data_IF_134954045008
#
_entry.id   IF_134954045008
#
_cell.length_a   1.000
_cell.length_b   1.000
_cell.length_c   1.000
_cell.angle_alpha   90.00
_cell.angle_beta   90.00
_cell.angle_gamma   90.00
#
_symmetry.space_group_name_H-M   'P 1'
#
loop_
_entity.id
_entity.type
_entity.pdbx_description
1 polymer ?
#
# COMPACT_ATOMS: atom_id res chain seq x y z
N UNK A 1 12.38 9.45 -15.45
CA UNK A 1 11.97 8.64 -16.46
C UNK A 1 12.79 7.61 -17.51
N UNK A 2 13.69 8.33 -18.00
CA UNK A 2 14.59 7.25 -18.95
C UNK A 2 14.88 6.02 -18.42
N UNK A 3 15.90 6.35 -16.90
CA UNK A 3 16.14 4.50 -16.21
C UNK A 3 14.59 3.97 -15.88
N UNK A 4 14.03 4.45 -15.73
CA UNK A 4 12.82 3.58 -15.79
C UNK A 4 12.33 2.53 -16.53
N UNK A 5 12.14 3.67 -18.02
CA UNK A 5 11.79 2.46 -19.49
C UNK A 5 12.79 1.90 -20.19
N UNK A 6 14.32 2.04 -19.61
CA UNK A 6 15.48 1.00 -19.84
C UNK A 6 15.25 -0.13 -18.79
N UNK A 7 14.99 0.01 -17.57
CA UNK A 7 14.83 -0.82 -16.82
C UNK A 7 13.70 -1.91 -17.79
N UNK A 8 12.77 -2.16 -18.34
CA UNK A 8 11.73 -2.33 -18.80
C UNK A 8 12.37 -3.45 -20.12
N UNK A 9 13.68 -2.84 -20.54
CA UNK A 9 14.37 -3.74 -21.38
C UNK A 9 15.38 -4.82 -20.57
N UNK A 10 15.76 -4.87 -19.74
CA UNK A 10 16.22 -5.74 -19.06
C UNK A 10 15.57 -6.58 -18.41
N UNK A 11 14.19 -7.21 -18.55
CA UNK A 11 13.90 -8.04 -18.20
C UNK A 11 13.81 -8.28 -16.50
N UNK A 12 13.10 -6.84 -15.78
CA UNK A 12 13.00 -6.95 -14.42
C UNK A 12 11.80 -7.87 -13.95
N UNK A 13 12.06 -8.46 -12.91
CA UNK A 13 11.02 -9.20 -12.35
C UNK A 13 10.08 -8.48 -11.40
N UNK A 14 10.63 -7.34 -10.66
CA UNK A 14 10.23 -5.74 -10.23
C UNK A 14 10.90 -4.79 -10.47
N UNK A 15 10.18 -3.65 -10.52
CA UNK A 15 10.96 -2.37 -10.38
C UNK A 15 10.32 -1.58 -9.14
N UNK A 16 11.66 -1.32 -8.75
CA UNK A 16 12.00 -0.41 -7.82
C UNK A 16 11.99 1.32 -8.02
N UNK A 17 10.94 2.25 -8.20
CA UNK A 17 10.83 4.12 -8.07
C UNK A 17 11.56 4.16 -7.04
N UNK A 18 12.56 4.94 -6.80
CA UNK A 18 12.84 5.37 -5.09
C UNK A 18 12.00 6.73 -4.84
N UNK A 19 10.94 7.10 -5.30
CA UNK A 19 10.47 8.35 -5.22
C UNK A 19 9.65 8.67 -6.56
N UNK A 20 7.93 8.85 -6.19
CA UNK A 20 7.27 9.28 -7.60
C UNK A 20 7.06 10.97 -7.56
N UNK A 21 7.67 11.41 -8.42
CA UNK A 21 7.33 13.31 -7.99
C UNK A 21 6.83 13.76 -9.52
N UNK A 22 6.60 13.27 -10.89
CA UNK A 22 6.28 13.59 -11.98
C UNK A 22 5.56 12.75 -12.57
N UNK A 23 6.05 12.55 -14.04
CA UNK A 23 5.34 12.02 -14.85
C UNK A 23 6.06 10.31 -15.17
N UNK A 24 7.20 10.17 -14.80
CA UNK A 24 7.57 8.89 -14.42
C UNK A 24 6.46 8.01 -13.27
N UNK A 25 5.42 8.66 -13.07
CA UNK A 25 4.31 7.96 -12.28
C UNK A 25 3.60 7.20 -13.22
N UNK A 26 3.42 7.55 -14.61
CA UNK A 26 2.63 7.01 -15.48
C UNK A 26 3.21 5.94 -15.96
N UNK A 27 4.54 5.73 -16.21
CA UNK A 27 5.56 4.77 -17.01
C UNK A 27 5.42 3.88 -15.62
N UNK A 28 5.56 3.78 -14.69
CA UNK A 28 5.76 3.10 -13.52
C UNK A 28 4.47 2.24 -13.22
N UNK A 29 3.21 3.18 -13.54
CA UNK A 29 1.55 2.49 -13.52
C UNK A 29 2.05 1.63 -14.52
N UNK A 30 2.15 1.62 -15.43
CA UNK A 30 1.94 0.72 -16.90
C UNK A 30 3.08 -0.31 -16.67
N UNK A 31 3.97 -0.21 -15.58
CA UNK A 31 5.22 -0.86 -15.63
C UNK A 31 4.59 -2.13 -14.99
N UNK A 32 3.85 -2.18 -13.72
CA UNK A 32 3.47 -2.31 -12.60
C UNK A 32 2.13 -3.21 -13.27
N UNK A 33 1.19 -2.73 -14.24
CA UNK A 33 0.35 -3.33 -14.94
C UNK A 33 1.14 -4.40 -15.63
N UNK A 34 2.03 -4.49 -16.15
CA UNK A 34 2.46 -5.28 -17.33
C UNK A 34 3.23 -6.45 -17.15
N UNK A 35 3.39 -7.14 -15.83
CA UNK A 35 4.29 -8.24 -15.50
C UNK A 35 5.47 -8.13 -14.45
N UNK A 36 5.41 -6.93 -14.10
CA UNK A 36 6.24 -6.67 -13.05
C UNK A 36 5.53 -6.71 -11.46
N UNK A 37 5.07 -7.82 -10.97
CA UNK A 37 4.72 -7.62 -9.74
C UNK A 37 5.50 -7.28 -8.67
N UNK A 38 5.24 -6.90 -7.34
CA UNK A 38 5.65 -6.56 -6.86
C UNK A 38 6.50 -5.35 -6.92
N UNK A 39 6.01 -4.77 -7.77
CA UNK A 39 7.12 -3.35 -7.82
C UNK A 39 6.22 -2.22 -7.09
N UNK A 40 7.21 -0.84 -6.69
CA UNK A 40 6.74 -0.20 -5.85
C UNK A 40 7.57 1.19 -5.61
N UNK A 41 6.55 2.05 -5.30
CA UNK A 41 7.39 3.08 -5.15
C UNK A 41 7.57 4.04 -3.83
N UNK A 42 7.57 5.40 -3.44
CA UNK A 42 7.55 5.99 -2.39
C UNK A 42 7.19 7.15 -3.01
N UNK A 43 5.74 7.74 -2.35
CA UNK A 43 4.90 9.22 -2.95
C UNK A 43 4.78 10.06 -1.27
N UNK A 44 4.89 11.11 -1.02
CA UNK A 44 4.51 12.38 0.13
C UNK A 44 2.93 12.43 0.01
N UNK A 45 2.31 11.54 0.68
CA UNK A 45 0.69 12.05 1.26
C UNK A 45 1.08 11.97 3.16
N UNK A 46 -0.28 12.84 3.18
CA UNK A 46 -0.78 12.69 4.79
C UNK A 46 -1.59 11.34 4.73
N UNK A 47 -2.25 10.68 4.00
CA UNK A 47 -2.71 9.37 4.09
C UNK A 47 -3.03 8.85 3.03
N UNK A 48 -3.08 7.31 3.31
CA UNK A 48 -3.11 6.55 2.25
C UNK A 48 -4.06 6.56 1.21
N UNK A 49 -5.88 7.20 1.11
CA UNK A 49 -6.39 7.96 0.66
C UNK A 49 -5.73 9.24 -0.52
N UNK A 50 -5.26 10.13 0.23
CA UNK A 50 -4.82 11.39 -0.56
C UNK A 50 -3.67 10.59 -1.23
N UNK A 51 -2.47 9.79 -0.80
CA UNK A 51 -1.42 8.82 -1.86
C UNK A 51 -2.15 8.43 -3.05
N UNK A 52 -3.29 7.99 -3.14
CA UNK A 52 -4.27 7.97 -4.40
C UNK A 52 -4.46 9.60 -5.28
N UNK A 53 -5.08 10.26 -4.98
CA UNK A 53 -5.41 11.69 -5.10
C UNK A 53 -4.40 11.91 -5.42
N UNK A 54 -2.95 12.06 -5.08
CA UNK A 54 -1.27 12.56 -5.11
C UNK A 54 -1.18 11.88 -6.76
N UNK A 55 -1.26 10.19 -6.45
CA UNK A 55 -0.83 9.72 -7.66
C UNK A 55 -1.75 10.36 -9.00
N UNK A 56 -3.00 10.31 -8.78
CA UNK A 56 -3.70 11.02 -9.83
C UNK A 56 -3.62 11.76 -10.26
N UNK A 57 -3.10 13.32 -9.72
CA UNK A 57 -2.49 14.21 -9.78
C UNK A 57 -1.35 14.62 -10.51
N UNK A 58 -0.30 13.35 -10.34
CA UNK A 58 0.72 13.76 -11.20
C UNK A 58 0.90 13.21 -12.39
N UNK A 59 0.06 12.12 -12.34
CA UNK A 59 -0.11 11.78 -13.92
C UNK A 59 -1.10 12.02 -14.75
N UNK A 60 -2.00 13.29 -14.00
CA UNK A 60 -2.69 14.27 -15.14
C UNK A 60 -1.55 15.61 -15.41
N UNK A 61 -0.57 15.76 -14.63
CA UNK A 61 0.45 16.45 -15.37
C UNK A 61 1.42 16.39 -16.27
N UNK A 62 1.21 14.80 -16.19
CA UNK A 62 1.77 14.13 -17.45
C UNK A 62 1.19 14.41 -19.40
N UNK A 63 1.44 14.38 -20.10
CA UNK A 63 0.89 14.49 -21.49
C UNK A 63 0.00 13.66 -21.77
N UNK A 64 -0.46 12.87 -21.43
CA UNK A 64 -1.55 11.60 -21.00
C UNK A 64 -2.79 12.06 -21.00
N UNK A 65 -3.36 11.74 -22.35
CA UNK A 65 -4.68 11.75 -22.67
C UNK A 65 -5.54 10.80 -22.22
N UNK A 66 -6.10 10.39 -20.95
CA UNK A 66 -6.57 9.44 -20.66
C UNK A 66 -8.14 9.60 -19.79
N UNK A 67 -9.52 9.11 -20.26
CA UNK A 67 -10.20 9.62 -18.91
C UNK A 67 -10.39 8.82 -18.19
N UNK A 68 -10.69 10.03 -16.88
CA UNK A 68 -10.11 9.37 -15.39
C UNK A 68 -10.91 8.64 -14.66
N UNK A 69 -11.70 7.81 -15.31
CA UNK A 69 -12.66 6.34 -14.82
C UNK A 69 -11.31 5.42 -15.11
N UNK A 70 -10.95 5.92 -16.87
CA UNK A 70 -9.94 4.55 -16.91
C UNK A 70 -8.53 4.61 -16.27
N UNK A 71 -8.07 5.79 -16.13
CA UNK A 71 -6.99 6.08 -15.08
C UNK A 71 -7.23 5.18 -13.88
N UNK A 72 -8.11 5.80 -13.09
CA UNK A 72 -8.52 5.13 -11.84
C UNK A 72 -8.78 3.67 -11.51
N UNK A 73 -9.20 2.99 -12.89
CA UNK A 73 -8.88 2.06 -12.71
C UNK A 73 -7.79 1.03 -13.43
N UNK A 74 -6.57 1.88 -13.94
CA UNK A 74 -5.46 1.33 -14.52
C UNK A 74 -4.85 1.60 -12.60
N UNK A 75 -4.90 2.21 -11.82
CA UNK A 75 -4.66 2.57 -10.92
C UNK A 75 -5.37 1.60 -9.47
N UNK A 76 -6.57 1.11 -9.30
CA UNK A 76 -7.05 0.65 -9.01
C UNK A 76 -6.46 -1.39 -8.73
N UNK A 77 -6.14 -1.38 -10.15
CA UNK A 77 -5.51 -2.47 -11.11
C UNK A 77 -3.88 -2.83 -10.66
N UNK A 78 -2.92 -1.46 -10.40
CA UNK A 78 -1.63 -1.70 -10.05
C UNK A 78 -1.07 -1.67 -8.87
N UNK A 79 -1.70 -1.35 -8.07
CA UNK A 79 -1.68 -1.11 -6.90
C UNK A 79 -2.42 -2.04 -5.70
N UNK A 80 -1.89 -3.20 -4.89
CA UNK A 80 -2.54 -3.64 -4.51
C UNK A 80 -2.42 -3.21 -2.67
N UNK A 81 -1.68 -2.88 -2.27
CA UNK A 81 -1.07 -1.81 -0.77
C UNK A 81 -0.83 -0.75 -0.70
N UNK A 82 -1.07 0.08 0.83
CA UNK A 82 -0.28 1.85 0.60
C UNK A 82 0.30 1.10 2.06
N UNK A 83 1.36 1.37 2.33
CA UNK A 83 1.69 1.74 3.53
C UNK A 83 2.24 2.75 4.17
N UNK A 84 1.46 3.46 4.69
CA UNK A 84 1.13 4.71 5.22
C UNK A 84 2.08 4.62 6.61
N UNK A 85 3.42 5.60 6.03
CA UNK A 85 4.34 6.25 7.37
C UNK A 85 3.72 7.38 7.96
N UNK A 86 4.41 7.55 9.44
CA UNK A 86 4.33 8.98 9.95
C UNK A 86 5.69 9.27 10.67
N UNK A 87 6.05 10.44 10.80
CA UNK A 87 6.90 10.51 11.72
C UNK A 87 6.27 10.94 12.98
N UNK A 88 7.03 9.86 13.78
CA UNK A 88 6.35 9.88 15.45
C UNK A 88 6.77 10.87 16.23
N UNK A 89 6.43 11.57 17.82
CA UNK A 89 6.74 12.37 18.41
C UNK A 89 8.55 12.13 18.57
N UNK A 90 9.17 10.88 18.87
CA UNK A 90 10.41 10.47 19.41
C UNK A 90 11.15 10.80 18.40
N UNK A 91 10.84 11.11 17.27
CA UNK A 91 11.44 11.36 15.88
C UNK A 91 11.41 10.25 14.67
N UNK A 92 11.00 9.19 15.31
CA UNK A 92 11.14 7.57 14.31
C UNK A 92 10.10 7.84 13.23
N UNK A 93 10.21 7.50 12.42
CA UNK A 93 9.83 6.47 11.55
C UNK A 93 9.02 5.02 11.90
N UNK A 94 7.29 5.83 11.92
CA UNK A 94 6.37 4.61 12.48
C UNK A 94 5.47 4.17 11.07
N UNK A 95 5.30 2.62 10.45
CA UNK A 95 3.46 2.62 9.65
C UNK A 95 2.88 2.86 10.88
N UNK A 96 2.03 3.64 10.19
CA UNK A 96 0.77 4.52 11.01
C UNK A 96 -0.29 3.44 10.39
N UNK A 97 -0.97 3.39 9.35
CA UNK A 97 -1.81 2.65 8.56
C UNK A 97 -1.10 1.66 7.33
N UNK A 98 -1.72 0.64 7.50
CA UNK A 98 -2.07 -0.44 6.21
C UNK A 98 -2.93 -0.27 5.79
N UNK A 99 -3.07 -0.30 4.25
CA UNK A 99 -4.42 -0.21 3.66
C UNK A 99 -4.69 -1.08 2.08
N UNK A 100 -5.15 -2.20 1.86
CA UNK A 100 -5.47 -2.76 0.82
C UNK A 100 -6.27 -1.68 -0.31
N UNK A 101 -6.00 -1.50 -1.20
CA UNK A 101 -6.86 -0.90 -2.34
C UNK A 101 -7.75 -2.49 -3.08
N UNK A 102 -9.02 -2.90 -2.60
CA UNK A 102 -10.31 -3.60 -3.02
C UNK A 102 -10.58 -3.48 -4.58
N UNK A 103 -10.23 -2.74 -5.48
CA UNK A 103 -10.75 -2.20 -6.60
C UNK A 103 -11.49 -0.82 -6.50
N UNK A 104 -12.53 -0.90 -7.59
CA UNK A 104 -13.30 0.09 -7.63
C UNK A 104 -14.72 -0.20 -7.62
N UNK A 105 -15.49 0.99 -6.84
CA UNK A 105 -16.95 1.28 -6.76
C UNK A 105 -17.30 2.55 -8.06
N UNK A 106 -17.92 2.26 -9.13
CA UNK A 106 -18.41 2.93 -10.64
C UNK A 106 -16.82 4.21 -10.63
N UNK A 107 -16.57 5.14 -10.20
CA UNK A 107 -15.72 6.03 -10.27
C UNK A 107 -14.62 6.33 -9.40
N UNK A 108 -14.78 5.48 -8.11
CA UNK A 108 -14.08 5.71 -6.85
C UNK A 108 -13.18 4.61 -6.73
N UNK A 109 -11.87 4.68 -6.52
CA UNK A 109 -11.20 3.25 -5.93
C UNK A 109 -11.48 3.58 -4.19
N UNK A 110 -11.97 1.86 -4.18
CA UNK A 110 -12.09 1.24 -2.86
C UNK A 110 -10.82 0.87 -2.59
N UNK A 111 -11.20 1.20 -1.00
CA UNK A 111 -9.74 0.99 -0.04
C UNK A 111 -10.33 0.29 1.38
N UNK A 112 -9.80 -0.99 2.11
CA UNK A 112 -9.66 -1.04 3.09
C UNK A 112 -8.42 -1.19 4.02
N UNK A 113 -8.65 -0.62 5.22
CA UNK A 113 -7.46 -0.44 6.10
C UNK A 113 -7.44 -2.33 6.74
N UNK A 114 -6.20 -2.86 6.88
CA UNK A 114 -5.87 -4.04 6.87
C UNK A 114 -5.21 -3.59 8.38
N UNK A 115 -4.58 -2.86 8.71
CA UNK A 115 -3.51 -2.74 10.16
C UNK A 115 -4.03 -1.04 10.69
N UNK A 116 -3.87 -0.32 11.45
CA UNK A 116 -4.14 0.58 12.38
C UNK A 116 -3.54 1.55 13.23
N UNK A 117 -2.89 2.42 13.70
CA UNK A 117 -2.56 2.27 14.97
C UNK A 117 -3.23 3.72 15.39
N UNK A 118 -4.77 3.89 15.25
CA UNK A 118 -5.26 4.93 15.77
C UNK A 118 -6.22 4.12 16.61
N UNK A 119 -6.36 5.08 17.69
CA UNK A 119 -7.22 4.50 18.87
C UNK A 119 -8.69 4.93 18.99
N UNK A 120 -9.12 4.85 18.06
CA UNK A 120 -10.81 5.11 17.54
C UNK A 120 -11.53 4.36 17.67
N UNK A 121 -11.22 3.05 17.16
CA UNK A 121 -12.01 1.92 16.77
C UNK A 121 -11.30 0.68 17.02
N UNK A 122 -10.20 0.57 18.17
CA UNK A 122 -9.89 -0.92 18.25
C UNK A 122 -9.53 -0.59 19.31
N UNK A 123 -10.17 -1.85 20.53
CA UNK A 123 -9.90 -2.00 22.06
C UNK A 123 -8.48 -2.74 21.91
N UNK A 124 -7.59 -2.02 22.90
CA UNK A 124 -5.89 -2.64 22.39
C UNK A 124 -5.83 -4.41 23.00
N UNK A 125 -5.87 -5.44 21.88
CA UNK A 125 -5.81 -6.40 22.46
C UNK A 125 -5.43 -6.51 23.99
N UNK A 126 -5.14 -7.57 24.76
CA UNK A 126 -4.51 -7.94 26.17
C UNK A 126 -3.36 -8.52 25.76
N UNK A 127 -1.96 -8.07 26.26
CA UNK A 127 -0.72 -8.12 25.61
C UNK A 127 -0.07 -7.03 24.58
N UNK A 128 -0.79 -5.91 23.86
CA UNK A 128 -0.39 -5.14 22.79
C UNK A 128 -0.09 -3.98 23.83
N UNK A 129 1.37 -4.21 24.01
CA UNK A 129 2.41 -3.17 24.75
C UNK A 129 2.53 -2.27 23.89
N UNK A 130 2.66 -0.64 24.29
CA UNK A 130 3.44 0.50 24.18
C UNK A 130 4.80 -0.24 23.89
N UNK A 131 6.16 0.17 23.11
CA UNK A 131 7.04 0.14 23.02
C UNK A 131 7.79 1.21 22.95
N UNK A 132 8.50 1.95 23.50
CA UNK A 132 9.29 3.40 23.37
C UNK A 132 8.17 4.55 23.21
N UNK A 133 7.48 4.20 23.31
CA UNK A 133 6.58 5.64 23.77
C UNK A 133 5.40 5.34 21.77
N UNK A 134 6.01 4.20 21.71
CA UNK A 134 4.78 3.61 20.23
C UNK A 134 3.56 3.08 20.50
N UNK A 135 2.49 3.68 20.07
CA UNK A 135 1.29 2.61 20.20
C UNK A 135 1.27 1.25 19.36
N UNK A 136 0.83 0.13 19.57
CA UNK A 136 1.19 -1.10 18.44
C UNK A 136 0.03 -0.93 17.34
N UNK A 137 0.64 -1.36 16.37
CA UNK A 137 0.14 -1.65 15.02
C UNK A 137 -1.01 -2.53 15.19
N UNK A 138 -2.08 -2.31 14.83
CA UNK A 138 -3.19 -3.48 15.28
C UNK A 138 -4.14 -3.94 14.27
N UNK A 139 -4.37 -5.13 14.17
CA UNK A 139 -4.95 -5.35 13.11
C UNK A 139 -6.30 -5.06 13.03
N UNK A 140 -7.47 -4.57 12.59
CA UNK A 140 -8.44 -3.84 12.39
C UNK A 140 -9.91 -4.92 12.43
N UNK A 141 -9.56 -6.70 11.92
CA UNK A 141 -10.64 -7.17 12.22
C UNK A 141 -11.05 -8.05 10.89
N UNK A 142 -10.28 -7.34 9.16
CA UNK A 142 -10.09 -7.64 8.00
C UNK A 142 -9.40 -8.45 7.40
N UNK A 143 -10.13 -9.78 7.15
CA UNK A 143 -8.89 -10.89 6.36
C UNK A 143 -9.04 -10.11 4.90
N UNK A 144 -7.75 -9.83 4.19
CA UNK A 144 -7.18 -9.27 3.31
C UNK A 144 -7.32 -10.09 2.21
N UNK A 145 -7.46 -9.60 1.13
CA UNK A 145 -7.65 -10.32 -0.19
C UNK A 145 -7.13 -10.98 -0.95
N UNK A 146 -5.72 -10.72 -0.77
CA UNK A 146 -4.32 -10.87 -1.01
C UNK A 146 -4.01 -12.23 -0.20
N UNK A 147 -4.64 -12.59 1.11
CA UNK A 147 -4.10 -13.77 1.64
C UNK A 147 -3.98 -15.20 0.96
N UNK A 148 -4.92 -15.39 -0.38
CA UNK A 148 -4.66 -16.51 -0.99
C UNK A 148 -3.46 -16.41 -1.87
N UNK A 149 -2.41 -15.27 -2.49
CA UNK A 149 -1.23 -14.91 -2.83
C UNK A 149 -0.63 -15.24 -2.01
N UNK A 150 -1.00 -14.76 -1.11
CA UNK A 150 0.82 -15.66 0.82
C UNK A 150 0.46 -16.87 0.83
N UNK A 151 -0.53 -17.37 0.84
CA UNK A 151 -0.90 -18.78 1.10
C UNK A 151 0.38 -19.37 -0.08
N UNK A 152 -0.09 -19.36 -1.46
CA UNK A 152 0.21 -19.62 -2.83
C UNK A 152 2.36 -19.16 -2.46
N UNK A 153 2.51 -18.07 -2.24
CA UNK A 153 3.63 -18.01 -1.63
C UNK A 153 4.68 -18.57 -0.80
N UNK A 154 3.70 -19.45 -0.09
CA UNK A 154 3.83 -20.46 1.26
C UNK A 154 3.92 -19.49 2.85
N UNK A 155 3.66 -18.56 2.62
CA UNK A 155 3.66 -18.06 3.63
C UNK A 155 2.28 -18.15 4.74
N UNK A 156 2.06 -18.50 5.35
CA UNK A 156 1.23 -19.31 6.57
C UNK A 156 0.38 -18.00 7.67
N UNK A 157 -0.35 -17.64 7.27
CA UNK A 157 -0.50 -16.55 9.11
C UNK A 157 -0.97 -17.25 9.87
N UNK A 158 -1.32 -17.29 10.89
CA UNK A 158 -2.16 -17.45 12.04
C UNK A 158 -3.23 -17.71 11.77
N UNK A 159 -4.33 -18.42 12.40
CA UNK A 159 -5.76 -18.55 12.18
C UNK A 159 -6.51 -17.09 12.72
N UNK A 160 -5.34 -16.31 13.56
CA UNK A 160 -6.12 -15.14 14.65
C UNK A 160 -5.19 -13.50 14.13
N UNK A 161 -4.62 -13.83 13.30
CA UNK A 161 -3.90 -12.87 12.71
C UNK A 161 -4.36 -11.35 12.44
N UNK A 162 -5.07 -11.16 11.59
CA UNK A 162 -6.14 -10.33 11.40
C UNK A 162 -7.42 -10.00 12.43
N UNK A 163 -7.44 -10.68 13.50
CA UNK A 163 -8.23 -10.23 14.35
C UNK A 163 -7.99 -9.06 15.23
N UNK A 164 -9.05 -8.37 15.83
CA UNK A 164 -9.19 -7.07 15.95
C UNK A 164 -8.90 -7.19 17.76
N UNK A 165 -8.95 -8.59 18.21
CA UNK A 165 -8.98 -8.83 19.68
C UNK A 165 -7.99 -9.57 19.98
N UNK A 166 -6.95 -9.56 19.21
CA UNK A 166 -5.25 -9.99 19.34
C UNK A 166 -4.48 -9.87 19.04
N UNK A 167 -3.35 -9.60 19.85
CA UNK A 167 -2.12 -9.36 19.53
C UNK A 167 -1.16 -10.06 19.18
N UNK A 168 -1.40 -10.55 17.63
CA UNK A 168 0.02 -11.79 17.09
C UNK A 168 0.78 -11.12 16.74
N UNK A 169 2.42 -11.55 17.05
CA UNK A 169 3.35 -11.19 16.71
C UNK A 169 3.81 -12.48 15.96
N UNK A 170 3.77 -11.98 14.33
CA UNK A 170 3.89 -12.85 13.38
C UNK A 170 5.82 -12.58 13.22
N UNK A 171 6.31 -13.79 13.15
CA UNK A 171 7.81 -13.26 12.68
C UNK A 171 7.52 -14.88 11.48
N UNK A 172 8.21 -14.79 10.19
CA UNK A 172 8.12 -15.82 9.06
C UNK A 172 9.40 -16.52 8.96
N UNK A 173 9.32 -17.78 9.27
CA UNK A 173 10.72 -18.78 9.69
C UNK A 173 11.62 -17.84 8.44
#
# INVERSE_FOLDING_TARGET
>A
RDCLINSLRMRPDRILVGECRRDETFEMLQAMNTGHDGSMTTIHSNSSRDCLSRLESLILTSNVEMPLPALRKQMASAIDLVVQLKRHKSGQRIVQEITEVTGMEQTTITMQSVFSREKKKIAAPAGAANVHGIDPLLAVGIVPSFIEKFSDAGIQFPANFFDASTSVTYRPE
#
